data_IF_525334437331
#
_entry.id   IF_525334437331
#
_cell.length_a   1.000
_cell.length_b   1.000
_cell.length_c   1.000
_cell.angle_alpha   90.00
_cell.angle_beta   90.00
_cell.angle_gamma   90.00
#
_symmetry.space_group_name_H-M   'P 1'
#
loop_
_entity.id
_entity.type
_entity.pdbx_description
1 polymer ?
#
# COMPACT_ATOMS: atom_id res chain seq x y z
N UNK A 1 -20.18 60.83 9.99
CA UNK A 1 -19.33 59.59 9.18
C UNK A 1 -17.56 59.06 9.56
N UNK A 2 -16.88 60.22 9.98
CA UNK A 2 -15.35 59.68 10.49
C UNK A 2 -15.35 58.73 11.44
N UNK A 3 -16.14 58.81 12.51
CA UNK A 3 -16.07 57.71 13.55
C UNK A 3 -16.82 56.34 12.98
N UNK A 4 -17.64 56.33 12.19
CA UNK A 4 -18.00 54.85 11.10
C UNK A 4 -16.82 54.55 10.16
N UNK A 5 -16.29 55.07 9.32
CA UNK A 5 -15.03 54.44 9.01
C UNK A 5 -14.24 54.00 10.14
N UNK A 6 -13.58 54.61 10.71
CA UNK A 6 -12.68 54.25 12.24
C UNK A 6 -13.29 53.04 12.78
N UNK A 7 -14.45 52.57 12.87
CA UNK A 7 -14.94 51.22 13.36
C UNK A 7 -15.37 50.37 12.19
N UNK A 8 -15.68 50.80 10.76
CA UNK A 8 -15.21 49.45 10.53
C UNK A 8 -13.92 48.88 9.58
N UNK A 9 -13.11 50.09 10.13
CA UNK A 9 -11.13 49.67 9.27
C UNK A 9 -11.01 49.01 10.58
N UNK A 10 -11.43 49.18 11.96
CA UNK A 10 -10.71 48.52 13.06
C UNK A 10 -11.55 46.45 12.79
N UNK A 11 -12.93 46.61 12.64
CA UNK A 11 -13.24 45.31 12.47
C UNK A 11 -12.72 44.74 11.30
N UNK A 12 -12.36 45.42 9.99
CA UNK A 12 -11.67 44.84 9.04
C UNK A 12 -10.49 44.54 9.33
N UNK A 13 -9.76 44.87 10.27
CA UNK A 13 -8.49 44.63 10.87
C UNK A 13 -8.55 43.26 11.53
N UNK A 14 -9.52 43.21 12.33
CA UNK A 14 -10.31 42.21 13.30
C UNK A 14 -10.11 41.00 12.81
N UNK A 15 -11.15 40.93 11.34
CA UNK A 15 -11.68 39.70 10.45
C UNK A 15 -10.23 39.20 9.95
N UNK A 16 -9.12 40.51 9.46
CA UNK A 16 -8.16 39.91 8.83
C UNK A 16 -7.09 39.00 9.35
N UNK A 17 -7.16 39.00 11.13
CA UNK A 17 -6.20 38.30 11.99
C UNK A 17 -6.77 36.82 11.77
N UNK A 18 -8.33 36.83 12.16
CA UNK A 18 -8.30 35.58 12.53
C UNK A 18 -8.47 34.20 11.39
N UNK A 19 -8.42 34.93 9.68
CA UNK A 19 -8.46 33.93 8.91
C UNK A 19 -6.45 33.44 8.18
N UNK A 20 -5.96 34.08 9.47
CA UNK A 20 -4.29 33.96 9.01
C UNK A 20 -4.18 32.98 9.77
N UNK A 21 -4.68 31.94 10.93
CA UNK A 21 -4.47 31.17 12.22
C UNK A 21 -4.72 29.60 11.90
N UNK A 22 -5.08 29.46 11.01
CA UNK A 22 -5.41 27.85 10.65
C UNK A 22 -4.83 27.08 9.62
N UNK A 23 -3.59 27.58 9.34
CA UNK A 23 -2.45 26.74 8.68
C UNK A 23 -2.11 26.20 9.42
N UNK A 24 -2.00 25.44 10.80
CA UNK A 24 -1.19 25.20 11.28
C UNK A 24 -0.50 23.20 10.27
N UNK A 25 0.12 23.35 8.99
CA UNK A 25 0.00 22.09 7.78
C UNK A 25 1.41 21.46 8.82
N UNK A 26 1.07 20.26 9.01
CA UNK A 26 2.29 19.04 9.29
C UNK A 26 3.70 19.62 8.97
N UNK A 27 4.36 19.34 10.31
CA UNK A 27 5.74 18.99 10.18
C UNK A 27 5.82 17.29 9.49
N UNK A 28 5.63 17.63 8.19
CA UNK A 28 6.68 16.21 7.99
C UNK A 28 7.77 16.10 7.99
N UNK A 29 8.34 15.51 8.58
CA UNK A 29 9.48 14.85 9.24
C UNK A 29 10.16 14.37 7.15
N UNK A 30 10.63 15.10 6.73
CA UNK A 30 11.38 13.91 5.75
C UNK A 30 12.03 13.31 6.00
N UNK A 31 11.57 12.05 6.47
CA UNK A 31 12.72 11.12 6.82
C UNK A 31 13.15 10.49 4.80
N UNK A 32 14.12 11.39 4.75
CA UNK A 32 15.01 10.76 3.28
C UNK A 32 14.94 9.41 3.70
N UNK A 33 14.38 8.58 3.12
CA UNK A 33 14.38 7.24 3.44
C UNK A 33 14.69 7.33 1.95
N UNK A 34 15.85 6.49 1.70
CA UNK A 34 15.96 5.26 0.32
C UNK A 34 15.44 4.36 1.01
N UNK A 35 14.21 3.94 0.90
CA UNK A 35 13.15 3.37 0.81
C UNK A 35 13.68 2.08 -0.27
N UNK A 36 14.82 1.40 -0.12
CA UNK A 36 15.07 0.53 -1.17
C UNK A 36 14.08 -1.27 -0.81
N UNK A 37 13.25 -0.65 -1.00
CA UNK A 37 12.37 -2.00 -0.86
C UNK A 37 13.05 -3.46 -1.54
N UNK A 38 12.52 -4.42 -0.52
CA UNK A 38 13.52 -6.12 -0.69
C UNK A 38 13.12 -6.70 -1.83
N UNK A 39 13.56 -7.25 -2.95
CA UNK A 39 13.36 -8.12 -3.84
C UNK A 39 13.55 -9.20 -3.86
N UNK A 40 13.41 -10.36 -3.81
CA UNK A 40 13.68 -12.01 -3.89
C UNK A 40 14.15 -11.69 -5.30
N UNK A 41 15.58 -12.78 -6.27
CA UNK A 41 16.12 -13.16 -6.73
C UNK A 41 14.63 -13.59 -8.06
N UNK A 42 15.07 -12.88 -9.24
CA UNK A 42 13.92 -13.91 -10.59
C UNK A 42 14.48 -15.56 -10.65
N UNK A 43 15.91 -15.65 -10.36
CA UNK A 43 16.88 -16.83 -10.86
C UNK A 43 15.89 -17.90 -9.97
N UNK A 44 15.66 -18.05 -8.60
CA UNK A 44 15.37 -19.46 -8.05
C UNK A 44 13.27 -19.21 -8.32
N UNK A 45 13.11 -18.64 -9.07
CA UNK A 45 11.12 -18.39 -8.63
C UNK A 45 10.99 -19.73 -10.38
N UNK A 46 9.54 -20.00 -10.14
CA UNK A 46 9.42 -21.02 -11.55
C UNK A 46 9.72 -20.14 -12.52
N UNK A 47 9.77 -21.40 -13.73
CA UNK A 47 9.66 -20.98 -15.04
C UNK A 47 8.47 -19.69 -15.66
N UNK A 48 7.50 -20.40 -14.74
CA UNK A 48 5.67 -19.46 -15.10
C UNK A 48 5.67 -17.98 -14.58
N UNK A 49 6.66 -17.86 -13.76
CA UNK A 49 6.50 -16.48 -12.92
C UNK A 49 8.23 -16.11 -13.94
N UNK A 50 9.19 -16.66 -14.47
CA UNK A 50 10.10 -16.11 -14.77
C UNK A 50 9.76 -15.56 -16.49
N UNK A 51 8.70 -15.97 -16.89
CA UNK A 51 7.83 -15.93 -18.00
C UNK A 51 6.68 -14.58 -17.84
N UNK A 52 6.24 -14.57 -16.93
CA UNK A 52 5.11 -14.06 -16.92
C UNK A 52 5.26 -12.20 -17.21
N UNK A 53 4.40 -11.45 -17.48
CA UNK A 53 4.68 -9.90 -17.75
C UNK A 53 5.34 -9.17 -16.51
N UNK A 54 6.71 -8.47 -16.70
CA UNK A 54 7.68 -7.68 -16.34
C UNK A 54 6.72 -7.14 -14.33
N UNK A 55 5.14 -6.69 -14.26
CA UNK A 55 4.52 -6.85 -13.57
C UNK A 55 4.16 -7.64 -12.71
N UNK A 56 4.11 -8.86 -12.79
CA UNK A 56 3.43 -10.24 -12.11
C UNK A 56 4.76 -10.53 -11.44
N UNK A 57 6.03 -10.64 -12.35
CA UNK A 57 7.43 -11.04 -11.62
C UNK A 57 8.07 -10.35 -10.59
N UNK A 58 7.76 -8.69 -10.55
CA UNK A 58 8.06 -7.63 -9.89
C UNK A 58 7.06 -8.00 -8.41
N UNK A 59 5.41 -8.40 -8.82
CA UNK A 59 4.96 -9.46 -7.60
C UNK A 59 5.36 -10.17 -6.96
N UNK A 60 5.60 -11.09 -7.57
CA UNK A 60 6.20 -12.28 -7.44
C UNK A 60 7.31 -11.63 -6.31
N UNK A 61 8.45 -11.30 -6.62
CA UNK A 61 9.70 -11.27 -6.52
C UNK A 61 9.65 -9.87 -4.62
N UNK A 62 8.41 -9.46 -5.03
CA UNK A 62 8.12 -8.44 -4.09
C UNK A 62 7.74 -9.02 -2.52
N UNK A 63 6.92 -10.31 -3.06
CA UNK A 63 5.91 -11.01 -1.60
C UNK A 63 6.87 -11.89 -1.70
N UNK A 64 7.71 -12.38 -1.83
CA UNK A 64 9.08 -13.83 -1.25
C UNK A 64 9.80 -12.88 -0.76
N UNK A 65 10.27 -11.45 -0.82
CA UNK A 65 11.33 -10.95 0.15
C UNK A 65 10.72 -10.29 1.07
N UNK A 66 9.15 -10.12 1.11
CA UNK A 66 8.78 -9.46 2.43
C UNK A 66 7.08 -10.05 2.90
N UNK A 67 7.90 -11.03 3.56
CA UNK A 67 6.49 -11.88 3.83
C UNK A 67 5.63 -11.26 5.08
N UNK A 68 6.71 -10.16 6.19
CA UNK A 68 5.93 -9.63 7.12
C UNK A 68 4.77 -8.66 7.05
N UNK A 69 5.83 -7.59 5.90
CA UNK A 69 4.48 -6.84 5.25
C UNK A 69 3.11 -7.28 4.13
N UNK A 70 3.68 -8.24 3.36
CA UNK A 70 2.36 -8.84 3.02
C UNK A 70 1.25 -9.73 3.31
N UNK A 71 1.64 -10.33 4.59
CA UNK A 71 0.28 -10.99 5.41
C UNK A 71 -0.34 -10.31 5.94
N UNK A 72 0.03 -8.91 6.27
CA UNK A 72 -1.05 -7.87 6.78
C UNK A 72 -1.64 -7.48 5.79
N UNK A 73 -1.50 -7.29 4.52
CA UNK A 73 -2.35 -7.18 3.29
C UNK A 73 -3.28 -7.71 2.70
N UNK A 74 -4.94 -7.65 2.83
CA UNK A 74 -5.93 -8.68 2.24
C UNK A 74 -6.00 -8.70 0.80
N UNK A 75 -6.46 -9.43 0.08
CA UNK A 75 -6.66 -9.58 -0.97
C UNK A 75 -8.96 -9.83 -1.09
N UNK A 76 -8.83 -9.35 -2.38
CA UNK A 76 -10.64 -9.02 -2.09
C UNK A 76 -10.93 -10.29 -3.44
N UNK A 77 -10.07 -10.71 -3.99
CA UNK A 77 -10.27 -11.34 -5.61
C UNK A 77 -11.67 -12.61 -5.55
N UNK A 78 -11.75 -12.97 -4.15
CA UNK A 78 -12.39 -14.50 -3.71
C UNK A 78 -11.62 -15.54 -3.37
N UNK A 79 -10.23 -15.06 -3.66
CA UNK A 79 -8.88 -16.34 -3.24
C UNK A 79 -9.18 -17.14 -1.82
N UNK A 80 -10.07 -16.54 -0.98
CA UNK A 80 -10.37 -17.11 0.51
C UNK A 80 -10.92 -18.36 0.35
N UNK A 81 -11.84 -18.97 -0.63
CA UNK A 81 -12.58 -20.36 -0.66
C UNK A 81 -10.72 -21.25 -0.99
N UNK A 82 -9.98 -20.67 -1.36
CA UNK A 82 -8.70 -22.00 -2.06
C UNK A 82 -7.93 -22.00 0.02
N UNK A 83 -8.27 -21.12 0.41
CA UNK A 83 -7.08 -20.76 1.99
C UNK A 83 -6.12 -20.08 2.00
N UNK A 84 -6.39 -19.06 0.85
CA UNK A 84 -5.18 -17.98 0.62
C UNK A 84 -5.92 -16.76 1.88
N UNK A 85 -4.73 -16.23 2.69
CA UNK A 85 -4.95 -15.36 4.10
C UNK A 85 -4.55 -14.08 3.90
N UNK A 86 -4.01 -13.86 2.77
CA UNK A 86 -3.58 -12.63 2.89
C UNK A 86 -3.16 -12.34 1.34
N UNK A 87 -2.69 -11.38 0.99
CA UNK A 87 -2.15 -11.30 -0.29
C UNK A 87 -1.03 -11.88 -0.29
N UNK A 88 -0.06 -11.72 0.27
CA UNK A 88 1.59 -13.17 0.11
C UNK A 88 0.95 -14.11 -0.14
N UNK A 89 -0.57 -14.90 1.11
CA UNK A 89 -0.97 -16.51 0.52
C UNK A 89 -1.21 -16.44 -1.19
N UNK A 90 -1.10 -15.53 -1.81
CA UNK A 90 -1.52 -15.80 -3.45
C UNK A 90 -0.24 -15.90 -3.95
N UNK A 91 1.41 -15.44 -3.46
CA UNK A 91 1.94 -16.18 -4.78
C UNK A 91 3.36 -16.88 -3.50
N UNK A 92 2.71 -17.20 -2.29
CA UNK A 92 3.34 -18.60 -1.81
C UNK A 92 2.71 -19.60 -0.93
N UNK A 93 2.58 -20.56 -1.61
CA UNK A 93 2.28 -21.70 -0.76
C UNK A 93 2.62 -22.07 0.39
N UNK A 94 4.01 -21.83 0.64
CA UNK A 94 5.11 -22.24 1.89
C UNK A 94 6.06 -21.42 1.47
N UNK A 95 7.27 -21.99 2.99
CA UNK A 95 8.41 -21.76 3.00
C UNK A 95 8.71 -23.21 4.03
N UNK A 96 9.91 -23.93 3.34
CA UNK A 96 10.24 -25.01 4.14
C UNK A 96 11.56 -24.82 5.20
N UNK A 97 11.87 -25.39 6.04
CA UNK A 97 12.94 -25.68 7.00
C UNK A 97 14.15 -25.08 6.57
N UNK A 98 14.26 -25.05 5.12
CA UNK A 98 15.79 -24.63 4.75
C UNK A 98 14.96 -23.04 4.19
N UNK A 99 14.38 -22.71 4.21
CA UNK A 99 14.07 -20.93 3.95
C UNK A 99 13.69 -20.83 2.10
N UNK A 100 13.50 -22.04 2.05
CA UNK A 100 13.27 -22.44 0.61
C UNK A 100 11.67 -21.86 0.34
N UNK A 101 10.79 -21.09 -0.67
CA UNK A 101 9.74 -20.88 -0.96
C UNK A 101 8.96 -21.50 -1.84
N UNK A 102 8.26 -22.08 -1.46
CA UNK A 102 7.23 -22.72 -2.68
C UNK A 102 6.11 -21.50 -3.09
N UNK A 103 5.84 -21.62 -4.33
CA UNK A 103 5.40 -20.65 -4.77
C UNK A 103 4.20 -20.81 -5.33
N UNK A 104 3.24 -20.12 -4.92
CA UNK A 104 1.55 -20.58 -5.75
C UNK A 104 1.72 -20.17 -6.92
N UNK A 105 0.73 -20.22 -7.84
CA UNK A 105 0.81 -20.06 -9.33
C UNK A 105 -0.45 -19.00 -9.08
N UNK A 106 -1.38 -18.90 -8.22
CA UNK A 106 -3.28 -18.21 -8.19
C UNK A 106 -2.48 -16.60 -8.87
N UNK A 107 -1.35 -16.20 -8.32
CA UNK A 107 -0.97 -14.60 -9.13
C UNK A 107 -0.91 -14.44 -9.80
N UNK A 108 -0.35 -15.44 -10.94
CA UNK A 108 -0.06 -15.44 -12.66
C UNK A 108 -1.01 -15.16 -13.20
N UNK A 109 -2.09 -15.79 -13.15
CA UNK A 109 -3.43 -15.25 -13.20
C UNK A 109 -4.73 -14.38 -12.51
N UNK A 110 -4.23 -13.46 -11.56
CA UNK A 110 -4.84 -12.67 -10.86
C UNK A 110 -4.44 -11.26 -11.14
N UNK A 111 -5.09 -10.30 -11.73
CA UNK A 111 -4.57 -9.20 -11.70
C UNK A 111 -5.05 -8.37 -10.27
N UNK A 112 -5.98 -8.63 -9.67
CA UNK A 112 -6.22 -7.88 -8.55
C UNK A 112 -5.50 -8.17 -7.32
N UNK A 113 -4.71 -9.53 -7.60
CA UNK A 113 -3.31 -9.64 -6.22
C UNK A 113 -2.10 -8.99 -7.16
N UNK A 114 -1.76 -8.87 -8.27
CA UNK A 114 -0.95 -7.83 -8.64
C UNK A 114 -1.05 -6.76 -8.38
N UNK A 115 -2.49 -5.75 -8.49
CA UNK A 115 -2.34 -4.71 -8.93
C UNK A 115 -2.17 -4.17 -7.03
N UNK A 116 -2.66 -4.99 -5.98
CA UNK A 116 -2.96 -4.53 -4.46
C UNK A 116 -1.57 -4.61 -4.13
N UNK A 117 -0.41 -5.61 -4.63
CA UNK A 117 0.88 -5.60 -4.58
C UNK A 117 1.84 -4.30 -5.10
N UNK A 118 1.07 -4.26 -6.19
CA UNK A 118 1.97 -2.55 -7.08
C UNK A 118 1.49 -1.43 -6.04
N UNK A 119 0.07 -1.13 -5.44
CA UNK A 119 -0.41 -0.67 -4.70
C UNK A 119 0.56 -0.30 -3.58
N UNK A 120 0.48 -1.67 -2.48
CA UNK A 120 1.96 -1.62 -1.99
C UNK A 120 2.93 -1.20 -2.18
N UNK A 121 3.62 -1.92 -3.13
CA UNK A 121 5.17 -1.10 -3.32
C UNK A 121 4.96 0.27 -3.71
N UNK A 122 4.07 1.21 -4.35
CA UNK A 122 4.11 2.86 -4.48
C UNK A 122 3.97 2.97 -3.21
N UNK A 123 3.23 2.85 -2.22
CA UNK A 123 2.34 3.63 -1.45
C UNK A 123 3.47 3.29 -0.21
N UNK A 124 4.56 2.25 -0.28
CA UNK A 124 5.71 2.50 0.84
C UNK A 124 6.92 3.18 0.32
N UNK A 125 6.87 3.34 -0.76
CA UNK A 125 7.76 4.56 -1.75
C UNK A 125 7.55 5.75 -1.01
N UNK A 126 6.14 6.18 -0.71
CA UNK A 126 5.89 7.06 -0.72
C UNK A 126 5.54 7.60 1.12
N UNK A 127 6.59 6.03 1.79
CA UNK A 127 6.34 6.43 3.48
C UNK A 127 5.31 6.37 3.95
N UNK A 128 4.19 5.49 3.50
CA UNK A 128 3.48 5.06 4.25
C UNK A 128 3.25 3.52 5.32
N UNK A 129 2.81 3.63 6.01
CA UNK A 129 2.69 2.60 7.22
C UNK A 129 2.04 1.70 6.47
N UNK A 130 2.44 0.34 7.05
CA UNK A 130 1.62 -0.98 6.31
C UNK A 130 -0.35 -1.05 7.14
N UNK A 131 -0.31 -0.51 8.30
CA UNK A 131 -1.94 0.38 8.75
C UNK A 131 -2.79 0.82 7.74
N UNK A 132 -1.70 2.44 7.32
CA UNK A 132 -2.45 2.96 6.29
C UNK A 132 -2.71 2.27 5.08
N UNK A 133 -1.43 1.54 4.51
CA UNK A 133 -1.87 0.88 2.77
C UNK A 133 -2.57 -0.15 3.32
N UNK A 134 -2.67 -0.50 4.55
CA UNK A 134 -3.56 -1.87 4.68
C UNK A 134 -5.35 -1.29 4.09
N UNK A 135 -5.32 -0.18 4.80
CA UNK A 135 -6.66 1.00 5.10
C UNK A 135 -6.96 1.03 3.45
N UNK A 136 -6.21 1.82 2.76
CA UNK A 136 -6.15 1.90 1.44
C UNK A 136 -6.26 0.65 0.54
N UNK A 137 -5.92 -0.47 0.63
CA UNK A 137 -6.50 -1.79 0.41
C UNK A 137 -7.58 -1.99 0.07
N UNK A 138 -8.37 -1.88 1.63
CA UNK A 138 -9.59 -2.13 2.00
C UNK A 138 -10.57 -1.18 1.38
N UNK A 139 -10.39 0.46 1.23
CA UNK A 139 -11.10 0.83 0.37
C UNK A 139 -11.49 0.90 -0.76
N UNK A 140 -10.04 0.56 -1.49
CA UNK A 140 -9.98 0.17 -3.30
C UNK A 140 -10.34 -0.66 -3.77
N UNK A 141 -10.16 -1.79 -3.06
CA UNK A 141 -10.44 -3.04 -3.26
C UNK A 141 -11.75 -3.92 -2.95
N UNK A 142 -12.18 -3.55 -2.08
CA UNK A 142 -13.57 -4.34 -1.03
C UNK A 142 -14.84 -4.23 -2.07
N UNK A 143 -14.88 -3.42 -2.96
CA UNK A 143 -15.87 -3.40 -4.08
C UNK A 143 -16.40 -4.73 -4.71
N UNK A 144 -14.91 -5.60 -5.05
CA UNK A 144 -14.78 -7.08 -5.48
C UNK A 144 -14.98 -8.00 -4.94
N UNK A 145 -15.08 -8.27 -3.85
CA UNK A 145 -15.87 -9.42 -2.91
C UNK A 145 -15.13 -8.93 -1.63
N UNK A 146 -14.98 -10.13 -0.56
CA UNK A 146 -15.17 -10.05 0.91
C UNK A 146 -13.37 -10.07 1.10
N UNK A 147 -12.96 -9.72 2.18
CA UNK A 147 -11.42 -9.92 2.34
C UNK A 147 -10.88 -11.33 2.72
N UNK A 148 -9.46 -11.71 2.27
CA UNK A 148 -9.28 -13.16 2.34
C UNK A 148 -8.50 -13.24 3.31
N UNK A 149 -8.41 -12.19 4.16
CA UNK A 149 -7.54 -12.56 5.77
C UNK A 149 -8.71 -12.80 7.00
N UNK A 150 -8.61 -13.44 7.76
CA UNK A 150 -9.03 -14.50 8.64
C UNK A 150 -9.68 -13.33 10.04
#
# INVERSE_FOLDING_TARGET
MIRYLRRLSLQLLMSLIVFSGLLTACSANTSNNNHNLAMASLDEMPADVKNAPVMVQRAYQFNAANPEIMTQIPCYCGCGSMGHTSNYSCYVAGVDEDGKVDYDTHALGCSICVDITQDTIRLLNQGKTVPEIKAYVDQTYAQYGPSNMP
#
